data_IF_978325084045
#
_entry.id   IF_978325084045
#
_cell.length_a   1.000
_cell.length_b   1.000
_cell.length_c   1.000
_cell.angle_alpha   90.00
_cell.angle_beta   90.00
_cell.angle_gamma   90.00
#
_symmetry.space_group_name_H-M   'P 1'
#
loop_
_entity.id
_entity.type
_entity.pdbx_description
1 polymer ?
#
# COMPACT_ATOMS: atom_id res chain seq x y z
N UNK A 1 21.76 1.24 17.86
CA UNK A 1 20.32 1.50 17.61
C UNK A 1 20.94 2.63 16.93
N UNK A 2 20.69 3.92 17.33
CA UNK A 2 20.79 4.99 16.71
C UNK A 2 21.55 5.39 15.10
N UNK A 3 22.66 4.85 15.11
CA UNK A 3 23.01 4.78 13.79
C UNK A 3 21.98 3.50 12.90
N UNK A 4 22.03 2.69 12.99
CA UNK A 4 20.53 2.02 12.23
C UNK A 4 19.57 2.94 12.17
N UNK A 5 18.81 3.67 12.92
CA UNK A 5 17.31 4.41 12.87
C UNK A 5 18.15 5.75 11.85
N UNK A 6 19.42 6.40 12.43
CA UNK A 6 19.80 7.30 11.30
C UNK A 6 19.91 7.05 10.03
N UNK A 7 20.34 6.11 9.69
CA UNK A 7 20.48 5.45 8.01
C UNK A 7 18.78 4.98 7.70
N UNK A 8 18.10 4.45 8.34
CA UNK A 8 16.93 4.39 7.87
C UNK A 8 16.15 5.99 7.70
N UNK A 9 16.22 6.91 8.64
CA UNK A 9 15.20 8.03 8.96
C UNK A 9 16.21 8.50 7.18
N UNK A 10 17.44 8.87 6.45
CA UNK A 10 17.94 9.05 5.98
C UNK A 10 17.43 8.86 4.26
N UNK A 11 17.46 7.21 4.47
CA UNK A 11 17.08 6.89 3.21
C UNK A 11 15.39 6.90 2.86
N UNK A 12 14.61 7.20 3.70
CA UNK A 12 12.95 7.66 3.84
C UNK A 12 12.48 9.17 3.62
N UNK A 13 13.73 9.81 4.11
CA UNK A 13 13.79 11.72 3.47
C UNK A 13 13.73 11.42 2.25
N UNK A 14 14.95 10.43 1.28
CA UNK A 14 14.99 11.00 -0.20
C UNK A 14 13.75 11.11 -1.07
N UNK A 15 13.82 12.13 -1.78
CA UNK A 15 12.75 11.70 -2.40
C UNK A 15 12.45 10.22 -3.56
N UNK A 16 11.27 9.93 -3.87
CA UNK A 16 11.28 8.88 -4.41
C UNK A 16 11.81 9.10 -6.36
N UNK A 17 12.44 8.20 -6.81
CA UNK A 17 12.99 7.86 -8.29
C UNK A 17 11.35 8.15 -8.99
N UNK A 18 11.67 8.58 -10.22
CA UNK A 18 10.55 8.59 -11.12
C UNK A 18 10.03 6.81 -11.16
N UNK A 19 8.99 6.62 -11.42
CA UNK A 19 8.42 5.50 -11.84
C UNK A 19 8.03 5.71 -13.66
N UNK A 20 8.36 4.33 -13.79
CA UNK A 20 7.78 4.10 -15.65
C UNK A 20 6.59 4.14 -15.88
N UNK A 21 6.57 5.13 -17.28
CA UNK A 21 5.42 5.88 -17.76
C UNK A 21 3.96 5.09 -17.89
N UNK A 22 3.69 3.65 -17.69
CA UNK A 22 2.58 3.21 -17.34
C UNK A 22 2.05 3.19 -15.97
N UNK A 23 3.37 3.39 -14.46
CA UNK A 23 2.94 3.74 -13.38
C UNK A 23 2.11 5.01 -13.05
N UNK A 24 3.25 5.86 -13.93
CA UNK A 24 2.85 7.32 -13.83
C UNK A 24 1.22 7.57 -14.03
N UNK A 25 1.00 6.90 -15.41
CA UNK A 25 -0.19 7.25 -16.10
C UNK A 25 -1.41 6.23 -15.23
N UNK A 26 -1.17 5.23 -14.94
CA UNK A 26 -2.34 4.52 -15.03
C UNK A 26 -2.35 4.39 -12.98
N UNK A 27 -1.40 4.76 -12.49
CA UNK A 27 -1.15 4.42 -11.10
C UNK A 27 0.08 2.80 -10.85
N UNK A 28 0.66 2.74 -9.89
CA UNK A 28 1.37 1.76 -9.56
C UNK A 28 0.70 0.77 -9.07
N UNK A 29 1.27 -0.39 -8.93
CA UNK A 29 0.51 -1.74 -8.67
C UNK A 29 1.10 -2.05 -7.30
N UNK A 30 -0.02 -2.51 -6.43
CA UNK A 30 -0.03 -2.53 -4.96
C UNK A 30 1.27 -3.84 -4.48
N UNK A 31 2.38 -3.09 -4.04
CA UNK A 31 3.64 -3.84 -3.92
C UNK A 31 3.23 -4.88 -2.34
N UNK A 32 2.46 -4.81 -2.01
CA UNK A 32 2.13 -5.64 -0.66
C UNK A 32 2.05 -7.23 -0.78
N UNK A 33 2.43 -7.92 -0.37
CA UNK A 33 1.99 -9.13 -0.33
C UNK A 33 0.59 -9.92 -0.26
N UNK A 34 -0.48 -9.23 -0.20
CA UNK A 34 -1.88 -9.07 0.22
C UNK A 34 -2.17 -9.66 -1.62
N UNK A 35 -2.70 -10.53 -1.62
CA UNK A 35 -3.17 -11.66 -2.69
C UNK A 35 -2.24 -12.13 -3.58
N UNK A 36 -0.97 -11.95 -3.04
CA UNK A 36 0.05 -12.66 -4.19
C UNK A 36 0.41 -13.50 -3.12
N UNK A 37 1.21 -13.76 -2.27
CA UNK A 37 1.33 -14.39 -1.04
C UNK A 37 1.24 -14.92 0.05
N UNK A 38 -0.08 -13.88 0.52
CA UNK A 38 -1.23 -13.79 1.37
C UNK A 38 -2.37 -13.64 1.32
N UNK A 39 -3.22 -14.13 1.96
CA UNK A 39 -4.69 -13.81 2.06
C UNK A 39 -5.34 -13.90 3.48
N UNK A 40 -6.79 -13.57 3.21
CA UNK A 40 -7.28 -13.73 4.27
C UNK A 40 -8.69 -14.24 4.12
N UNK A 41 -9.31 -15.09 5.17
CA UNK A 41 -10.52 -15.77 5.23
C UNK A 41 -11.49 -15.59 6.12
N UNK A 42 -12.48 -14.97 5.38
CA UNK A 42 -13.64 -14.73 7.11
C UNK A 42 -14.15 -15.54 7.54
N UNK A 43 -15.09 -14.91 8.53
CA UNK A 43 -15.57 -16.41 9.45
C UNK A 43 -16.75 -17.68 8.60
N UNK A 44 -17.43 -16.36 7.05
CA UNK A 44 -18.33 -17.11 6.77
C UNK A 44 -17.87 -17.73 5.09
N UNK A 45 -16.41 -17.52 4.73
CA UNK A 45 -15.86 -18.57 4.33
C UNK A 45 -14.97 -17.50 2.80
N UNK A 46 -15.34 -16.41 2.71
CA UNK A 46 -14.76 -15.14 1.58
C UNK A 46 -13.22 -15.17 1.86
N UNK A 47 -12.69 -15.65 0.95
CA UNK A 47 -10.85 -15.26 0.65
C UNK A 47 -10.84 -13.81 0.05
N UNK A 48 -10.10 -12.91 0.82
CA UNK A 48 -10.13 -11.72 0.37
C UNK A 48 -8.28 -11.57 0.58
N UNK A 49 -7.72 -10.44 -0.25
CA UNK A 49 -6.24 -10.21 -0.59
C UNK A 49 -5.55 -9.99 1.16
N UNK A 50 -6.37 -9.10 1.87
CA UNK A 50 -6.25 -8.34 2.97
C UNK A 50 -7.84 -8.38 3.72
N UNK A 51 -7.00 -8.71 5.30
CA UNK A 51 -8.36 -8.53 6.33
C UNK A 51 -9.12 -6.95 6.41
N UNK A 52 -8.15 -5.83 5.50
CA UNK A 52 -8.82 -4.63 6.12
C UNK A 52 -9.87 -4.19 4.14
N UNK A 53 -9.19 -5.32 3.46
CA UNK A 53 -10.42 -5.24 2.06
C UNK A 53 -11.55 -5.93 1.82
N UNK A 54 -12.51 -5.32 1.19
CA UNK A 54 -13.90 -5.96 1.19
C UNK A 54 -13.54 -6.38 -0.35
N UNK A 55 -13.15 -6.30 -1.48
CA UNK A 55 -13.08 -6.44 -2.94
C UNK A 55 -11.46 -6.42 -3.04
N UNK A 56 -11.01 -7.63 -4.09
CA UNK A 56 -11.50 -8.43 -4.73
C UNK A 56 -11.99 -9.53 -3.17
N UNK A 57 -12.73 -10.13 -3.99
CA UNK A 57 -13.24 -11.49 -3.16
C UNK A 57 -13.77 -12.83 -4.19
N UNK A 58 -13.38 -14.05 -3.39
CA UNK A 58 -13.83 -15.01 -3.36
C UNK A 58 -14.67 -15.88 -2.82
N UNK A 59 -15.65 -17.21 -3.12
CA UNK A 59 -15.54 -17.85 -1.65
C UNK A 59 -15.19 -19.15 -2.01
N UNK A 60 -14.42 -19.14 -0.83
CA UNK A 60 -13.53 -20.41 -0.89
C UNK A 60 -14.68 -22.09 -0.17
N UNK A 61 -15.62 -21.52 0.43
CA UNK A 61 -16.50 -22.57 0.28
C UNK A 61 -17.02 -23.13 -1.03
N UNK A 62 -17.98 -22.24 -1.64
CA UNK A 62 -18.08 -22.42 -3.00
C UNK A 62 -17.42 -23.09 -4.34
N UNK A 63 -16.43 -22.48 -3.97
CA UNK A 63 -15.16 -22.88 -5.11
C UNK A 63 -14.13 -23.70 -4.74
N UNK A 64 -13.78 -24.02 -3.58
CA UNK A 64 -12.67 -24.43 -3.05
C UNK A 64 -11.79 -24.06 -3.00
N UNK A 65 -10.33 -23.43 -2.08
CA UNK A 65 -9.65 -23.31 -2.26
C UNK A 65 -8.73 -22.52 -3.28
N UNK A 66 -8.29 -23.67 -4.20
CA UNK A 66 -7.54 -23.34 -5.28
C UNK A 66 -7.92 -22.46 -6.35
N UNK A 67 -9.38 -22.62 -6.86
CA UNK A 67 -10.24 -21.34 -7.37
C UNK A 67 -10.14 -19.86 -6.76
N UNK A 68 -10.45 -19.94 -5.52
CA UNK A 68 -10.91 -19.47 -4.71
C UNK A 68 -9.30 -18.06 -4.60
N UNK A 69 -8.36 -18.68 -4.47
CA UNK A 69 -6.98 -18.14 -4.57
C UNK A 69 -6.37 -17.60 -6.03
N UNK A 70 -6.64 -18.28 -7.02
CA UNK A 70 -6.20 -18.26 -8.30
C UNK A 70 -7.04 -16.47 -8.95
N UNK A 71 -8.41 -17.18 -7.86
CA UNK A 71 -8.86 -15.53 -8.62
C UNK A 71 -8.99 -14.39 -7.72
N UNK A 72 -8.56 -14.40 -6.47
CA UNK A 72 -7.95 -13.11 -5.77
C UNK A 72 -6.39 -12.42 -6.27
N UNK A 73 -5.85 -13.64 -6.92
CA UNK A 73 -4.29 -13.17 -7.80
C UNK A 73 -4.46 -12.27 -8.90
N UNK A 74 -5.52 -12.73 -9.45
CA UNK A 74 -5.60 -12.47 -10.80
C UNK A 74 -5.99 -11.19 -10.35
N UNK A 75 -7.05 -10.67 -9.83
CA UNK A 75 -7.78 -9.60 -9.85
C UNK A 75 -6.76 -8.39 -8.81
N UNK A 76 -6.08 -9.14 -8.11
CA UNK A 76 -5.09 -8.15 -7.66
C UNK A 76 -4.09 -7.76 -8.37
N UNK A 77 -3.69 -8.18 -9.26
CA UNK A 77 -2.73 -7.97 -10.36
C UNK A 77 -3.51 -6.83 -11.30
N UNK A 78 -4.72 -7.06 -11.02
CA UNK A 78 -5.45 -5.39 -11.90
C UNK A 78 -5.67 -4.06 -10.82
N UNK A 79 -5.48 -4.38 -9.54
CA UNK A 79 -5.13 -2.47 -8.22
C UNK A 79 -4.40 -2.55 -9.22
N UNK A 80 -4.55 -0.74 -8.66
CA UNK A 80 -3.91 0.50 -8.81
C UNK A 80 -3.70 0.72 -7.88
N UNK A 81 -2.95 1.68 -7.18
CA UNK A 81 -2.49 2.67 -6.60
C UNK A 81 -3.15 4.12 -6.95
N UNK A 82 -3.88 4.85 -6.68
CA UNK A 82 -3.83 6.80 -7.47
C UNK A 82 -2.71 7.12 -7.71
N UNK A 83 -2.98 7.67 -9.13
CA UNK A 83 -1.72 8.38 -9.38
C UNK A 83 -1.38 9.53 -9.26
N UNK A 84 -1.70 9.92 -8.51
CA UNK A 84 -1.18 11.07 -7.44
C UNK A 84 -0.40 10.64 -6.84
N UNK A 85 -0.88 9.24 -6.71
CA UNK A 85 0.79 8.64 -5.45
C UNK A 85 1.97 8.16 -6.38
N UNK A 86 1.63 7.84 -7.58
CA UNK A 86 2.50 7.36 -8.34
C UNK A 86 3.27 8.97 -8.98
N UNK A 87 3.16 9.76 -8.41
CA UNK A 87 4.29 11.31 -8.51
C UNK A 87 4.38 11.63 -7.45
N UNK A 88 3.72 11.11 -6.31
CA UNK A 88 4.60 11.99 -5.16
C UNK A 88 5.87 11.12 -4.72
N UNK A 89 6.76 12.20 -4.24
CA UNK A 89 7.93 12.12 -4.11
C UNK A 89 8.29 11.25 -2.62
N UNK A 90 7.40 11.70 -1.58
CA UNK A 90 7.28 11.13 -0.23
C UNK A 90 6.74 9.50 -0.53
N UNK A 91 6.57 9.00 -1.13
CA UNK A 91 5.70 7.36 -1.08
C UNK A 91 6.64 6.23 -0.78
N UNK A 92 7.86 6.90 -0.64
CA UNK A 92 8.47 5.92 0.07
C UNK A 92 8.62 6.11 1.72
N UNK A 93 8.08 6.98 1.86
CA UNK A 93 8.11 7.46 3.34
C UNK A 93 6.12 7.14 3.80
N UNK A 94 5.84 7.11 2.59
CA UNK A 94 3.79 7.25 2.99
C UNK A 94 3.36 5.48 3.53
N UNK A 95 2.73 5.07 4.28
CA UNK A 95 2.40 3.98 4.24
C UNK A 95 1.33 3.59 3.76
N UNK A 96 0.33 4.48 3.14
CA UNK A 96 -1.13 4.49 2.20
C UNK A 96 -0.50 3.02 1.05
N UNK A 97 -1.73 2.43 1.14
CA UNK A 97 -1.76 1.24 0.54
C UNK A 97 -3.26 0.69 -0.39
N UNK A 98 -3.48 -0.16 -1.22
CA UNK A 98 -4.82 -0.23 -1.53
C UNK A 98 -6.31 -0.50 -0.58
N UNK A 99 -5.44 -1.11 0.64
CA UNK A 99 -6.70 -1.92 1.69
C UNK A 99 -6.86 -0.13 2.18
N UNK A 100 -5.85 0.72 2.61
CA UNK A 100 -6.70 2.00 3.22
C UNK A 100 -7.31 2.82 2.29
N UNK A 101 -6.81 3.27 1.02
CA UNK A 101 -7.62 3.41 -0.06
C UNK A 101 -8.83 2.96 -0.17
N UNK A 102 -9.27 1.72 -0.30
CA UNK A 102 -10.47 1.35 -0.58
C UNK A 102 -11.38 1.51 0.63
N UNK A 103 -10.64 0.77 1.83
CA UNK A 103 -11.59 1.40 3.11
C UNK A 103 -11.87 2.48 3.78
N UNK A 104 -11.18 3.86 3.18
CA UNK A 104 -11.43 5.08 3.62
C UNK A 104 -12.13 6.03 2.59
N UNK A 105 -11.95 5.65 0.99
CA UNK A 105 -12.38 6.09 0.17
C UNK A 105 -13.72 5.28 -0.53
N UNK A 106 -13.49 4.00 -0.47
CA UNK A 106 -14.50 3.55 -1.21
C UNK A 106 -14.03 2.48 -2.45
N UNK A 107 -12.94 3.61 -3.15
CA UNK A 107 -12.47 2.95 -4.07
C UNK A 107 -10.62 2.57 -4.60
N UNK A 108 -10.09 2.01 -5.11
CA UNK A 108 -8.47 2.12 -5.30
C UNK A 108 -7.69 3.60 -5.95
N UNK A 109 -8.30 4.04 -6.37
CA UNK A 109 -7.79 5.37 -7.03
C UNK A 109 -8.11 6.43 -6.66
N UNK A 110 -8.61 6.18 -5.09
CA UNK A 110 -8.71 7.54 -4.70
C UNK A 110 -7.59 7.72 -2.88
N UNK A 111 -7.11 8.51 -2.67
CA UNK A 111 -5.93 8.58 -1.32
C UNK A 111 -7.42 9.64 -0.32
N UNK A 112 -6.65 8.57 0.95
CA UNK A 112 -7.49 8.97 2.10
C UNK A 112 -6.56 10.55 2.61
N UNK A 113 -7.03 11.36 2.44
CA UNK A 113 -6.41 13.18 2.84
C UNK A 113 -5.42 12.87 4.02
N UNK A 114 -5.88 12.06 5.32
CA UNK A 114 -5.13 12.08 5.90
C UNK A 114 -3.60 11.37 6.26
N UNK A 115 -3.79 10.50 4.96
CA UNK A 115 -2.20 9.64 5.14
C UNK A 115 -1.19 10.87 4.62
N UNK A 116 -1.47 11.42 3.75
CA UNK A 116 -0.57 12.52 3.20
C UNK A 116 -0.24 13.72 4.81
N UNK A 117 -1.32 13.98 5.46
CA UNK A 117 -0.72 14.68 6.77
C UNK A 117 0.27 14.12 7.59
N UNK A 118 -0.25 12.64 7.82
CA UNK A 118 0.67 12.02 8.80
C UNK A 118 2.00 11.71 7.86
N UNK A 119 1.96 11.48 6.89
CA UNK A 119 3.43 10.98 6.03
C UNK A 119 4.06 12.43 5.79
N UNK A 120 3.77 13.46 5.92
CA UNK A 120 4.20 15.23 6.07
C UNK A 120 4.67 15.54 7.67
N UNK A 121 3.82 14.78 8.67
CA UNK A 121 4.55 15.02 10.25
C UNK A 121 5.28 13.93 10.38
N UNK A 122 5.43 12.99 9.92
CA UNK A 122 6.57 11.64 10.14
C UNK A 122 7.43 12.56 9.09
N UNK A 123 7.28 13.01 8.00
CA UNK A 123 8.91 13.68 7.44
C UNK A 123 9.70 14.41 8.41
N UNK A 124 8.86 15.59 9.12
CA UNK A 124 9.37 16.28 9.75
C UNK A 124 10.07 15.63 10.74
N UNK A 125 9.22 14.99 11.57
CA UNK A 125 9.51 14.09 13.10
C UNK A 125 11.05 13.75 12.42
N UNK A 126 11.22 13.07 11.06
CA UNK A 126 12.59 12.06 10.94
C UNK A 126 13.58 13.55 10.88
N UNK A 127 12.90 14.64 10.14
CA UNK A 127 14.03 15.74 10.20
C UNK A 127 14.83 16.05 11.79
N UNK A 128 14.09 16.94 12.20
CA UNK A 128 13.85 17.24 14.36
C UNK A 128 14.74 16.50 14.45
N UNK A 129 14.55 14.86 14.42
CA UNK A 129 15.69 13.90 15.15
C UNK A 129 17.00 13.71 14.62
N UNK A 130 16.99 13.86 13.38
CA UNK A 130 18.23 14.00 12.96
C UNK A 130 19.19 15.32 13.14
N UNK A 131 18.41 16.31 13.21
CA UNK A 131 19.17 17.53 13.47
C UNK A 131 19.20 17.56 14.63
N UNK A 132 18.95 16.71 15.89
CA UNK A 132 19.32 17.03 17.46
C UNK A 132 20.28 15.83 17.41
N UNK A 133 20.36 14.99 16.22
CA UNK A 133 21.49 13.56 16.28
C UNK A 133 22.96 14.17 15.91
N UNK A 134 22.66 14.98 15.38
CA UNK A 134 23.83 15.50 14.47
C UNK A 134 24.93 16.02 15.48
#
# INVERSE_FOLDING_TARGET
GDERFKETALKRLKPAPPLPEPEQSEGSPSRCYAGRSSFWITWDGKMRPCGMMTCPEADVVMDGFDLAWEKIRTDMDKVRLPRACAGCPDRILCRACAAMCQAETGTFDRKPEYVCKMTAAMKKAYREWLDCHE
#
